data_IF_693978662090
#
_entry.id   IF_693978662090
#
_cell.length_a   1.000
_cell.length_b   1.000
_cell.length_c   1.000
_cell.angle_alpha   90.00
_cell.angle_beta   90.00
_cell.angle_gamma   90.00
#
_symmetry.space_group_name_H-M   'P 1'
#
loop_
_entity.id
_entity.type
_entity.pdbx_description
1 polymer ?
#
# COMPACT_ATOMS: atom_id res chain seq x y z
N UNK A 1 32.95 -6.12 21.84
CA UNK A 1 31.87 -6.02 22.08
C UNK A 1 31.50 -4.44 21.81
N UNK A 2 31.02 -3.82 21.06
CA UNK A 2 30.45 -2.44 20.54
C UNK A 2 29.33 -2.57 19.33
N UNK A 3 28.32 -2.07 19.79
CA UNK A 3 27.37 -2.50 19.10
C UNK A 3 26.93 -1.11 18.26
N UNK A 4 26.71 -1.93 16.73
CA UNK A 4 26.55 -0.93 15.82
C UNK A 4 25.22 -1.13 15.56
N UNK A 5 24.49 -1.20 16.04
CA UNK A 5 23.07 -0.23 15.56
C UNK A 5 23.34 0.45 14.73
N UNK A 6 22.86 0.00 13.90
CA UNK A 6 22.34 0.56 12.36
C UNK A 6 21.34 1.60 13.17
N UNK A 7 21.35 3.10 12.74
CA UNK A 7 20.56 4.24 12.62
C UNK A 7 19.54 3.17 11.25
N UNK A 8 18.61 2.60 11.58
CA UNK A 8 17.49 2.08 10.88
C UNK A 8 16.81 3.76 10.94
N UNK A 9 17.35 4.67 10.18
CA UNK A 9 16.90 6.23 9.75
C UNK A 9 15.30 5.63 9.79
N UNK A 10 14.51 6.75 10.47
CA UNK A 10 12.90 7.00 9.95
C UNK A 10 13.18 6.78 8.35
N UNK A 11 11.97 6.17 7.75
CA UNK A 11 12.57 6.40 6.36
C UNK A 11 11.81 7.78 5.69
N UNK A 12 12.77 8.16 4.91
CA UNK A 12 12.91 9.13 3.96
C UNK A 12 12.18 9.35 3.21
N UNK A 13 11.85 10.55 2.39
CA UNK A 13 11.18 11.21 1.00
C UNK A 13 11.27 9.88 -0.16
N UNK A 14 12.94 9.98 -0.63
CA UNK A 14 13.15 8.79 -1.88
C UNK A 14 12.84 7.23 -2.07
N UNK A 15 12.88 6.83 -0.32
CA UNK A 15 12.92 5.77 0.39
C UNK A 15 11.11 5.47 -0.01
N UNK A 16 10.39 6.18 0.61
CA UNK A 16 8.91 5.96 0.92
C UNK A 16 8.44 6.12 -0.71
N UNK A 17 9.38 7.04 -2.00
CA UNK A 17 8.85 7.10 -3.26
C UNK A 17 9.49 5.72 -3.65
N UNK A 18 10.05 5.46 -3.45
CA UNK A 18 11.05 4.41 -4.46
C UNK A 18 10.04 2.67 -4.16
N UNK A 19 9.80 2.50 -2.66
CA UNK A 19 9.19 1.74 -2.31
C UNK A 19 7.52 1.84 -3.25
N UNK A 20 7.00 2.99 -3.30
CA UNK A 20 5.71 2.84 -3.96
C UNK A 20 5.82 2.66 -5.65
N UNK A 21 6.95 3.65 -6.10
CA UNK A 21 7.82 3.60 -7.35
C UNK A 21 7.48 1.85 -7.59
N UNK A 22 8.53 0.75 -6.99
CA UNK A 22 8.51 -0.52 -7.27
C UNK A 22 6.82 -1.20 -7.40
N UNK A 23 6.05 -0.98 -6.15
CA UNK A 23 4.72 -1.45 -5.85
C UNK A 23 4.06 -1.11 -7.19
N UNK A 24 4.18 0.33 -7.98
CA UNK A 24 2.96 0.51 -8.74
C UNK A 24 4.03 -0.07 -10.33
N UNK A 25 4.94 -0.48 -10.51
CA UNK A 25 5.68 -0.83 -11.55
C UNK A 25 6.23 0.14 -12.64
N UNK A 26 6.19 1.61 -11.84
CA UNK A 26 6.67 2.55 -12.38
C UNK A 26 7.29 2.76 -12.89
N UNK A 27 7.51 3.43 -14.26
CA UNK A 27 8.70 3.61 -15.32
C UNK A 27 9.48 4.76 -15.32
N UNK A 28 8.83 5.90 -13.80
CA UNK A 28 9.46 7.03 -13.64
C UNK A 28 9.12 7.50 -12.39
N UNK A 29 10.18 8.34 -11.73
CA UNK A 29 9.78 8.98 -9.88
C UNK A 29 8.86 9.85 -10.30
N UNK A 30 8.96 10.81 -11.45
CA UNK A 30 7.63 11.77 -11.29
C UNK A 30 6.60 11.33 -11.47
N UNK A 31 5.74 10.31 -12.09
CA UNK A 31 4.39 9.63 -11.99
C UNK A 31 4.55 9.36 -10.45
N UNK A 32 5.40 8.24 -9.75
CA UNK A 32 4.84 8.00 -8.55
C UNK A 32 4.82 9.15 -7.84
N UNK A 33 5.20 10.36 -7.72
CA UNK A 33 5.22 11.41 -7.18
C UNK A 33 3.74 12.29 -7.11
N UNK A 34 3.34 11.98 -8.36
CA UNK A 34 2.41 12.38 -8.69
C UNK A 34 0.76 11.80 -8.33
N UNK A 35 1.10 10.42 -8.32
CA UNK A 35 0.28 9.20 -7.44
C UNK A 35 0.21 9.61 -6.17
N UNK A 36 1.20 9.62 -5.51
CA UNK A 36 1.83 9.89 -4.35
C UNK A 36 0.85 10.80 -3.54
N UNK A 37 0.92 12.28 -3.92
CA UNK A 37 0.78 13.29 -3.71
C UNK A 37 -0.94 13.36 -4.22
N UNK A 38 -1.16 13.35 -5.10
CA UNK A 38 -2.95 12.95 -5.83
C UNK A 38 -3.46 12.54 -4.49
N UNK A 39 -3.10 11.07 -4.15
CA UNK A 39 -3.91 10.22 -3.02
C UNK A 39 -3.83 11.05 -1.83
N UNK A 40 -2.95 11.09 -1.25
CA UNK A 40 -2.47 11.71 0.08
C UNK A 40 -2.98 13.32 0.07
N UNK A 41 -3.54 14.40 -0.71
CA UNK A 41 -3.87 15.50 -1.02
C UNK A 41 -5.46 15.31 -1.31
N UNK A 42 -5.96 14.14 -1.73
CA UNK A 42 -7.47 14.30 -2.34
C UNK A 42 -7.50 13.46 -0.01
N UNK A 43 -7.04 12.31 0.06
CA UNK A 43 -7.06 11.71 1.30
C UNK A 43 -7.46 12.75 3.07
N UNK A 44 -6.37 14.14 2.56
CA UNK A 44 -6.02 14.91 3.03
C UNK A 44 -7.55 16.23 2.85
N UNK A 45 -7.97 16.47 2.14
CA UNK A 45 -9.49 16.63 1.92
C UNK A 45 -10.76 16.60 2.67
N UNK A 46 -10.13 15.02 2.17
CA UNK A 46 -11.95 13.85 3.00
C UNK A 46 -12.06 14.09 4.05
N UNK A 47 -10.94 13.82 4.93
CA UNK A 47 -10.84 13.67 6.50
C UNK A 47 -10.49 14.91 6.90
N UNK A 48 -10.88 15.23 8.58
CA UNK A 48 -10.87 16.04 9.53
C UNK A 48 -9.40 16.85 9.62
N UNK A 49 -9.13 17.96 9.53
CA UNK A 49 -7.55 18.17 9.76
C UNK A 49 -6.90 17.66 10.57
N UNK A 50 -7.11 17.64 11.75
CA UNK A 50 -6.83 16.77 12.88
C UNK A 50 -6.20 15.12 12.91
N UNK A 51 -7.40 14.35 12.20
CA UNK A 51 -7.22 12.89 11.29
C UNK A 51 -5.89 13.01 10.50
N UNK A 52 -5.97 13.91 9.69
CA UNK A 52 -5.15 14.32 9.01
C UNK A 52 -3.89 13.83 9.33
N UNK A 53 -3.66 15.32 10.33
CA UNK A 53 -2.08 15.40 11.19
C UNK A 53 -1.62 14.37 11.74
N UNK A 54 -2.81 13.84 12.69
CA UNK A 54 -2.62 12.08 13.10
C UNK A 54 -2.18 11.03 12.33
N UNK A 55 -2.40 10.42 11.45
CA UNK A 55 -1.99 10.22 10.32
C UNK A 55 -0.69 10.41 9.49
N UNK A 56 -0.59 11.45 9.52
CA UNK A 56 0.73 12.04 8.78
C UNK A 56 1.80 12.09 9.71
N UNK A 57 1.48 11.37 11.05
CA UNK A 57 2.79 12.20 11.97
C UNK A 57 3.92 11.15 12.09
N UNK A 58 3.98 10.20 11.53
CA UNK A 58 5.08 9.19 10.84
C UNK A 58 5.43 9.32 9.71
N UNK A 59 5.02 10.02 9.25
CA UNK A 59 5.62 10.11 7.67
C UNK A 59 6.88 11.09 7.41
N UNK A 60 7.52 10.51 6.21
CA UNK A 60 8.61 12.14 6.08
C UNK A 60 7.91 13.33 5.74
N UNK A 61 8.67 14.01 5.90
CA UNK A 61 7.86 15.64 6.09
C UNK A 61 7.48 16.13 4.71
N UNK A 62 7.76 15.83 3.58
CA UNK A 62 7.69 15.95 1.94
C UNK A 62 6.17 15.10 2.08
N UNK A 63 5.75 14.22 2.56
CA UNK A 63 4.64 12.86 2.57
C UNK A 63 3.68 13.54 3.42
N UNK A 64 3.59 13.86 4.74
CA UNK A 64 3.54 14.59 5.48
C UNK A 64 2.67 16.18 4.96
N UNK A 65 3.16 16.39 4.23
CA UNK A 65 2.80 18.39 3.90
C UNK A 65 1.83 18.20 2.73
N UNK A 66 1.90 16.88 1.87
CA UNK A 66 0.90 16.69 1.00
C UNK A 66 -0.63 16.35 1.61
N UNK A 67 -0.47 16.05 2.74
CA UNK A 67 -1.73 15.70 3.24
C UNK A 67 -2.75 16.78 4.53
N UNK A 68 -1.41 17.41 4.58
CA UNK A 68 -1.56 18.98 5.55
C UNK A 68 -1.58 20.03 4.89
N UNK A 69 -0.32 20.80 5.01
CA UNK A 69 0.06 22.38 4.31
C UNK A 69 -0.61 21.98 3.03
N UNK A 70 -0.60 20.99 2.33
CA UNK A 70 -0.94 21.13 0.63
C UNK A 70 -2.38 20.98 0.67
N UNK A 71 -3.04 21.28 1.82
CA UNK A 71 -4.80 20.79 1.59
C UNK A 71 -5.15 22.29 2.40
N UNK A 72 -6.09 22.62 1.76
CA UNK A 72 -6.73 24.50 1.90
C UNK A 72 -8.03 23.96 3.10
N UNK A 73 -8.41 23.10 2.69
CA UNK A 73 -9.83 22.70 3.39
C UNK A 73 -10.20 21.60 3.17
N UNK A 74 -10.18 20.82 4.83
CA UNK A 74 -10.11 19.51 5.41
C UNK A 74 -11.52 19.45 5.78
N UNK A 75 -12.23 17.62 5.49
CA UNK A 75 -13.28 17.63 6.24
C UNK A 75 -14.31 17.57 5.25
N UNK A 76 -14.12 18.06 3.59
CA UNK A 76 -15.10 17.96 2.98
C UNK A 76 -16.30 16.65 2.72
N UNK A 77 -16.74 16.59 2.04
CA UNK A 77 -18.03 15.41 2.28
C UNK A 77 -18.14 14.99 0.97
N UNK A 78 -17.25 13.56 0.23
CA UNK A 78 -17.38 13.38 -0.95
C UNK A 78 -17.21 11.91 -0.86
N UNK A 79 -17.85 10.58 -2.03
CA UNK A 79 -17.76 9.76 -1.91
C UNK A 79 -16.32 8.77 -2.66
N UNK A 80 -16.30 7.25 -2.37
CA UNK A 80 -15.39 6.72 -3.45
C UNK A 80 -14.92 7.25 -5.05
N UNK A 81 -16.28 7.32 -5.33
CA UNK A 81 -16.49 7.57 -6.98
C UNK A 81 -15.55 9.33 -7.26
N UNK A 82 -16.32 10.52 -6.12
CA UNK A 82 -15.81 11.43 -6.88
C UNK A 82 -14.38 11.60 -5.95
N UNK A 83 -13.70 10.52 -5.36
CA UNK A 83 -12.11 10.81 -4.70
C UNK A 83 -11.37 9.98 -5.92
N UNK A 84 -12.05 9.16 -6.50
CA UNK A 84 -11.30 8.48 -7.59
C UNK A 84 -11.28 9.83 -9.05
N UNK A 85 -12.30 10.71 -8.84
CA UNK A 85 -12.23 11.63 -9.79
C UNK A 85 -10.95 12.69 -10.10
N UNK A 86 -11.19 13.18 -8.42
CA UNK A 86 -9.99 14.03 -8.07
C UNK A 86 -8.79 13.59 -8.22
N UNK A 87 -8.16 12.20 -7.70
CA UNK A 87 -7.37 11.67 -8.13
C UNK A 87 -6.92 11.84 -9.27
N UNK A 88 -7.47 10.97 -10.16
CA UNK A 88 -7.49 10.86 -12.07
C UNK A 88 -7.01 12.12 -12.07
N UNK A 89 -7.89 13.74 -12.05
CA UNK A 89 -7.37 14.38 -12.81
C UNK A 89 -6.27 15.25 -11.81
N UNK A 90 -5.72 14.95 -10.79
CA UNK A 90 -4.62 15.89 -10.31
C UNK A 90 -3.01 14.58 -10.66
N UNK A 91 -3.52 13.47 -10.83
CA UNK A 91 -2.20 12.78 -12.10
C UNK A 91 -2.44 13.19 -13.25
N UNK A 92 -3.09 13.50 -13.69
CA UNK A 92 -3.34 14.06 -15.17
C UNK A 92 -3.65 13.18 -16.18
N UNK A 93 -4.32 14.13 -17.58
CA UNK A 93 -4.98 13.00 -18.56
C UNK A 93 -4.77 11.85 -19.37
N UNK A 94 -3.93 11.74 -18.72
CA UNK A 94 -2.99 9.66 -18.71
C UNK A 94 -3.56 8.64 -17.72
N UNK A 95 -4.34 9.39 -16.71
CA UNK A 95 -4.78 8.42 -15.68
C UNK A 95 -5.95 8.43 -15.59
N UNK A 96 -6.97 7.14 -15.97
CA UNK A 96 -8.30 7.04 -15.79
C UNK A 96 -8.34 7.02 -14.12
N UNK A 97 -9.85 6.16 -14.09
CA UNK A 97 -10.68 6.73 -12.76
C UNK A 97 -9.90 4.77 -12.55
N UNK A 98 -9.76 4.12 -13.01
CA UNK A 98 -9.31 2.53 -12.21
C UNK A 98 -7.97 2.66 -12.20
N UNK A 99 -7.55 3.07 -12.86
CA UNK A 99 -5.75 3.17 -12.40
C UNK A 99 -5.71 4.48 -11.36
N UNK A 100 -6.23 5.55 -11.32
CA UNK A 100 -6.45 5.77 -10.22
C UNK A 100 -6.52 5.73 -8.71
N UNK A 101 -7.96 4.61 -8.92
CA UNK A 101 -8.37 3.86 -7.74
C UNK A 101 -6.93 2.18 -7.37
N UNK A 102 -6.42 2.31 -8.28
CA UNK A 102 -5.43 1.17 -7.98
C UNK A 102 -4.39 1.59 -7.72
N UNK A 103 -3.65 2.68 -7.96
CA UNK A 103 -2.69 3.71 -7.15
C UNK A 103 -3.04 4.25 -5.58
N UNK A 104 -4.46 4.50 -5.28
CA UNK A 104 -4.70 5.11 -4.68
C UNK A 104 -4.70 3.66 -3.03
N UNK A 105 -4.98 2.93 -3.55
CA UNK A 105 -5.10 1.81 -2.69
C UNK A 105 -3.61 1.19 -2.70
N UNK A 106 -2.40 0.97 -3.26
CA UNK A 106 -1.18 0.92 -3.15
C UNK A 106 -0.72 1.97 -1.72
N UNK A 107 -0.73 3.37 -2.50
CA UNK A 107 -0.64 3.90 -1.67
C UNK A 107 -0.74 3.99 -0.26
N UNK A 108 -2.01 3.84 -0.09
CA UNK A 108 -2.95 3.79 1.38
C UNK A 108 -2.47 2.25 2.04
N UNK A 109 -2.06 1.06 1.25
CA UNK A 109 -1.61 0.04 1.74
C UNK A 109 -0.22 0.11 2.14
N UNK A 110 0.63 1.37 1.62
CA UNK A 110 1.85 1.30 1.77
C UNK A 110 1.79 1.65 2.97
N UNK A 111 1.37 3.36 3.49
CA UNK A 111 0.72 4.23 4.41
C UNK A 111 -0.18 3.90 5.50
N UNK A 112 -0.82 2.40 5.60
CA UNK A 112 -0.36 1.61 6.67
C UNK A 112 0.61 1.11 7.47
N UNK A 113 1.40 0.62 6.63
CA UNK A 113 2.59 -0.09 6.98
C UNK A 113 3.45 0.79 7.87
N UNK A 114 3.28 2.15 7.31
CA UNK A 114 4.71 2.89 7.82
C UNK A 114 3.78 4.02 9.15
N UNK A 115 2.51 3.52 9.69
CA UNK A 115 1.48 4.40 10.43
C UNK A 115 1.64 3.65 11.49
N UNK A 116 1.47 4.08 13.35
CA UNK A 116 0.43 3.33 14.30
C UNK A 116 -0.85 2.43 13.47
N UNK A 117 -0.65 1.39 13.61
CA UNK A 117 -1.94 0.42 13.64
C UNK A 117 -3.62 1.75 14.13
N UNK A 118 -2.85 2.11 15.15
CA UNK A 118 -4.45 3.24 16.09
C UNK A 118 -4.71 4.19 15.17
N UNK A 119 -3.69 5.03 14.26
CA UNK A 119 -3.49 5.72 13.67
C UNK A 119 -4.39 5.66 12.32
N UNK A 120 -4.57 4.59 11.63
CA UNK A 120 -4.80 3.96 10.80
C UNK A 120 -6.18 3.37 10.41
N UNK A 121 -6.62 2.78 11.94
CA UNK A 121 -7.95 2.95 12.29
C UNK A 121 -8.94 3.68 12.24
N UNK A 122 -8.26 4.70 12.74
CA UNK A 122 -8.79 6.34 12.86
C UNK A 122 -9.27 7.03 11.72
N UNK A 123 -8.20 6.67 10.72
CA UNK A 123 -8.75 6.84 9.33
C UNK A 123 -10.11 6.01 8.89
N UNK A 124 -10.10 4.77 8.93
CA UNK A 124 -11.22 3.90 8.42
C UNK A 124 -12.23 4.73 9.48
N UNK A 125 -12.08 4.92 10.41
CA UNK A 125 -13.61 5.52 10.99
C UNK A 125 -14.31 6.78 10.88
N UNK A 126 -13.86 7.36 9.87
CA UNK A 126 -14.09 8.37 9.30
C UNK A 126 -14.21 8.16 7.42
N UNK A 127 -14.37 7.09 7.30
CA UNK A 127 -14.58 6.46 5.91
C UNK A 127 -15.75 5.86 5.97
N UNK A 128 -17.02 5.57 5.35
CA UNK A 128 -17.91 4.84 5.52
C UNK A 128 -18.12 3.81 4.34
N UNK A 129 -17.47 2.94 4.81
CA UNK A 129 -17.04 2.03 4.17
C UNK A 129 -18.21 0.60 3.28
N UNK A 130 -19.54 0.95 3.88
CA UNK A 130 -20.61 0.19 2.91
C UNK A 130 -20.81 0.72 1.98
N UNK A 131 -21.32 -0.26 0.96
CA UNK A 131 -21.63 -0.06 -0.38
C UNK A 131 -22.36 1.33 -0.73
N UNK A 132 -23.63 0.92 -0.26
CA UNK A 132 -24.61 2.03 -0.36
C UNK A 132 -24.27 3.38 0.49
N UNK A 133 -23.56 3.44 1.43
CA UNK A 133 -23.07 4.37 1.90
C UNK A 133 -21.64 5.27 1.48
N UNK A 134 -21.50 5.92 0.68
CA UNK A 134 -19.87 6.45 0.09
C UNK A 134 -19.33 5.16 -0.38
N UNK A 135 -19.12 3.58 0.17
CA UNK A 135 -18.13 2.74 -0.59
C UNK A 135 -17.19 2.82 -0.60
N UNK A 136 -16.10 3.28 0.80
CA UNK A 136 -14.99 3.81 0.67
C UNK A 136 -14.45 2.54 1.35
N UNK A 137 -14.78 1.38 1.41
CA UNK A 137 -13.95 0.01 1.78
C UNK A 137 -13.44 -0.52 0.34
N UNK A 138 -13.88 -0.19 -0.29
CA UNK A 138 -12.43 -0.15 -1.98
C UNK A 138 -11.57 0.19 -1.19
N UNK A 139 -11.18 1.34 -0.98
CA UNK A 139 -9.50 2.12 -0.44
C UNK A 139 -8.58 1.05 0.10
N UNK A 140 -9.44 0.17 1.01
CA UNK A 140 -8.83 -0.62 2.19
C UNK A 140 -8.85 -1.83 1.52
N UNK A 141 -9.31 -2.89 0.31
CA UNK A 141 -9.05 -3.82 -0.64
C UNK A 141 -7.51 -4.72 -0.12
N UNK A 142 -6.89 -3.77 -1.04
CA UNK A 142 -5.18 -4.04 -0.70
C UNK A 142 -5.13 -4.72 1.14
N UNK A 143 -4.98 -3.67 2.54
CA UNK A 143 -5.06 -3.70 3.18
C UNK A 143 -5.26 -5.18 3.60
N UNK A 144 -6.68 -5.19 3.47
CA UNK A 144 -7.67 -6.23 3.91
C UNK A 144 -7.12 -7.77 3.52
N UNK A 145 -6.52 -7.30 2.09
CA UNK A 145 -6.42 -8.82 1.37
C UNK A 145 -4.57 -9.25 1.82
N UNK A 146 -4.15 -8.36 3.47
CA UNK A 146 -3.07 -9.09 3.97
C UNK A 146 -1.66 -7.50 2.96
N UNK A 147 -1.96 -7.15 2.48
CA UNK A 147 -1.25 -6.09 1.87
C UNK A 147 -0.58 -6.75 0.47
N UNK A 148 0.27 -5.66 0.00
CA UNK A 148 0.73 -5.69 -1.60
C UNK A 148 1.40 -7.33 -1.86
N UNK A 149 2.45 -7.83 -0.70
CA UNK A 149 3.07 -9.25 -1.17
C UNK A 149 2.01 -10.20 -1.13
N UNK A 150 0.91 -10.34 -0.44
CA UNK A 150 0.30 -11.52 -0.37
C UNK A 150 -0.70 -11.05 -1.90
N UNK A 151 -0.89 -10.00 -1.77
CA UNK A 151 -2.11 -9.72 -3.08
C UNK A 151 -0.99 -10.13 -4.26
N UNK A 152 0.00 -9.89 -4.41
CA UNK A 152 1.23 -10.28 -5.96
C UNK A 152 0.96 -12.00 -5.70
N UNK A 153 1.16 -12.63 -4.56
CA UNK A 153 1.05 -14.23 -4.32
C UNK A 153 0.27 -14.42 -4.74
N UNK A 154 -1.12 -14.08 -3.91
CA UNK A 154 -2.50 -14.36 -5.04
C UNK A 154 -2.84 -14.51 -6.51
N UNK A 155 -2.51 -13.21 -7.28
CA UNK A 155 -2.63 -13.01 -8.34
C UNK A 155 -1.54 -13.74 -9.33
N UNK A 156 -0.12 -14.20 -8.75
CA UNK A 156 0.55 -14.94 -9.51
C UNK A 156 0.70 -16.98 -9.75
N UNK A 157 -0.86 -17.30 -8.44
CA UNK A 157 -0.79 -18.74 -8.88
C UNK A 157 0.65 -19.73 -8.40
N UNK A 158 1.23 -18.73 -7.27
CA UNK A 158 1.72 -19.75 -6.66
C UNK A 158 1.88 -20.54 -5.42
N UNK A 159 1.31 -21.48 -5.77
CA UNK A 159 0.97 -22.60 -4.88
C UNK A 159 2.46 -22.61 -3.80
N UNK A 160 2.04 -22.83 -2.71
CA UNK A 160 3.31 -23.79 -1.94
C UNK A 160 4.27 -25.06 -2.65
N UNK A 161 5.55 -24.30 -2.74
CA UNK A 161 6.30 -25.59 -3.13
C UNK A 161 6.48 -26.42 -2.49
N UNK A 162 6.20 -27.40 -2.59
CA UNK A 162 6.94 -28.38 -1.72
C UNK A 162 8.12 -28.55 -1.61
N UNK A 163 8.66 -28.29 -0.24
CA UNK A 163 9.82 -28.47 -0.04
C UNK A 163 10.19 -29.60 -0.61
N UNK A 164 11.73 -29.89 -1.46
CA UNK A 164 11.69 -31.78 -2.01
C UNK A 164 12.26 -32.31 -0.93
N UNK A 165 11.41 -33.14 -0.30
CA UNK A 165 12.15 -34.10 0.79
C UNK A 165 13.31 -35.53 -0.16
N UNK A 166 14.73 -35.46 0.53
CA UNK A 166 15.04 -35.90 0.11
C UNK A 166 14.30 -37.61 -0.05
N UNK A 167 14.02 -37.94 -1.10
CA UNK A 167 13.53 -39.70 -1.06
C UNK A 167 14.79 -40.52 -1.18
N UNK A 168 14.86 -41.02 0.19
CA UNK A 168 15.86 -42.32 0.56
C UNK A 168 15.61 -43.52 -0.21
N UNK A 169 16.45 -43.97 -1.11
CA UNK A 169 15.59 -45.46 -2.02
C UNK A 169 16.15 -46.33 -1.77
N UNK A 170 15.20 -47.07 -0.77
CA UNK A 170 14.83 -48.11 -0.15
C UNK A 170 14.71 -49.31 -1.17
N UNK A 171 15.77 -50.14 -1.87
CA UNK A 171 15.61 -51.18 -2.73
C UNK A 171 15.66 -52.46 -2.17
N UNK A 172 14.55 -53.77 -1.93
CA UNK A 172 15.34 -54.53 -1.32
C UNK A 172 15.42 -55.89 -2.51
N UNK A 173 16.19 -56.50 -2.10
CA UNK A 173 16.09 -58.39 -2.25
C UNK A 173 15.77 -58.62 -4.05
N UNK A 174 16.92 -59.90 -4.25
CA UNK A 174 17.22 -60.14 -4.94
C UNK A 174 18.56 -61.28 -4.58
N UNK A 175 18.21 -62.73 -4.00
CA UNK A 175 18.82 -63.81 -4.16
C UNK A 175 19.03 -64.68 -5.00
N UNK A 176 19.94 -64.71 -5.94
CA UNK A 176 19.78 -66.34 -6.51
C UNK A 176 21.62 -66.58 -6.93
N UNK A 177 22.02 -67.98 -7.17
CA UNK A 177 23.45 -68.47 -7.13
C UNK A 177 24.24 -69.00 -8.16
N UNK A 178 24.99 -69.08 -7.92
CA UNK A 178 26.24 -69.82 -8.99
C UNK A 178 26.94 -69.38 -10.59
N UNK A 179 27.91 -69.38 -10.68
CA UNK A 179 29.14 -70.42 -10.97
C UNK A 179 30.36 -69.84 -10.33
#
# INVERSE_FOLDING_TARGET
MTYSLGEAGAMNFDEFTGEVQHRLEFPDTGRTVRAIRATLMTLGERIPEGAAEDLAASLPLEIKWYMTGAVHEHGQRFDWQEFNARVSEREGERTDLSEAAYHSRIVVDFVASQVPPSDFQQLRDQLPEDRADENWGKLFEVVDAGGWGDAQEAQTGGGPQPEATPEGGSGTAGDEPED
#
